data_IF_021524850237
#
_entry.id   IF_021524850237
#
_cell.length_a   1.000
_cell.length_b   1.000
_cell.length_c   1.000
_cell.angle_alpha   90.00
_cell.angle_beta   90.00
_cell.angle_gamma   90.00
#
_symmetry.space_group_name_H-M   'P 1'
#
loop_
_entity.id
_entity.type
_entity.pdbx_description
1 polymer ?
#
# COMPACT_ATOMS: atom_id res chain seq x y z
N UNK A 1 -50.50 44.64 34.19
CA UNK A 1 -50.51 45.80 34.81
C UNK A 1 -50.96 47.10 34.04
N UNK A 2 -51.01 47.11 32.84
CA UNK A 2 -52.01 48.62 32.35
C UNK A 2 -53.33 48.81 33.17
N UNK A 3 -53.93 47.85 32.89
CA UNK A 3 -55.01 47.85 33.37
C UNK A 3 -55.94 47.86 34.71
N UNK A 4 -54.46 47.36 35.77
CA UNK A 4 -54.07 47.21 36.90
C UNK A 4 -54.17 48.74 37.40
N UNK A 5 -52.98 49.00 36.94
CA UNK A 5 -52.31 50.71 37.02
C UNK A 5 -53.49 52.26 36.51
N UNK A 6 -54.34 51.26 35.83
CA UNK A 6 -55.43 52.24 35.17
C UNK A 6 -56.37 52.18 36.11
N UNK A 7 -56.90 50.82 36.87
CA UNK A 7 -57.98 50.83 37.81
C UNK A 7 -57.80 51.50 38.89
N UNK A 8 -56.32 51.30 39.68
CA UNK A 8 -55.56 52.33 40.53
C UNK A 8 -55.65 53.62 40.59
N UNK A 9 -55.39 53.98 39.53
CA UNK A 9 -55.07 55.70 38.92
C UNK A 9 -56.67 56.42 39.56
N UNK A 10 -57.60 55.34 38.47
CA UNK A 10 -58.75 55.62 38.82
C UNK A 10 -59.71 55.86 40.38
N UNK A 11 -59.33 54.57 40.64
CA UNK A 11 -59.42 54.71 42.47
C UNK A 11 -58.97 55.71 43.44
N UNK A 12 -57.58 55.45 42.77
CA UNK A 12 -56.90 57.50 43.59
C UNK A 12 -57.75 59.05 43.10
N UNK A 13 -58.20 58.49 42.25
CA UNK A 13 -58.84 59.71 42.01
C UNK A 13 -60.51 60.08 42.71
N UNK A 14 -61.10 58.89 42.87
CA UNK A 14 -62.29 59.17 43.47
C UNK A 14 -62.01 59.02 45.20
N UNK A 15 -61.68 58.80 45.50
CA UNK A 15 -60.69 58.70 46.79
C UNK A 15 -60.43 60.39 47.40
N UNK A 16 -60.17 61.28 46.33
CA UNK A 16 -59.91 62.89 46.45
C UNK A 16 -61.69 63.09 46.86
N UNK A 17 -62.59 62.52 46.78
CA UNK A 17 -63.85 63.18 46.96
C UNK A 17 -64.93 62.39 48.07
N UNK A 18 -64.96 61.15 48.27
CA UNK A 18 -65.03 59.95 49.54
C UNK A 18 -64.00 59.20 49.22
N UNK A 19 -63.63 59.02 51.08
CA UNK A 19 -63.15 58.15 52.05
C UNK A 19 -63.35 56.89 51.96
N UNK A 20 -64.57 56.87 51.01
CA UNK A 20 -65.26 55.50 51.36
C UNK A 20 -64.29 53.99 50.60
N UNK A 21 -63.25 54.26 49.89
CA UNK A 21 -62.49 53.38 48.78
C UNK A 21 -61.23 53.23 49.12
N UNK A 22 -61.10 54.08 50.28
CA UNK A 22 -59.12 53.52 50.97
C UNK A 22 -58.81 52.10 51.03
N UNK A 23 -59.68 51.18 51.09
CA UNK A 23 -58.97 49.80 52.12
C UNK A 23 -58.74 49.54 50.45
N UNK A 24 -60.20 49.90 49.49
CA UNK A 24 -59.77 49.21 47.76
C UNK A 24 -58.83 49.71 47.47
N UNK A 25 -58.58 50.93 47.61
CA UNK A 25 -56.99 51.49 46.75
C UNK A 25 -55.92 50.65 46.98
N UNK A 26 -55.60 50.70 48.85
CA UNK A 26 -54.74 49.86 49.30
C UNK A 26 -54.24 48.28 48.38
N UNK A 27 -55.73 47.84 48.36
CA UNK A 27 -55.42 46.48 47.89
C UNK A 27 -54.94 46.26 46.49
N UNK A 28 -55.24 47.20 45.23
CA UNK A 28 -55.18 47.57 44.50
C UNK A 28 -53.61 47.69 43.88
N UNK A 29 -53.22 48.83 44.64
CA UNK A 29 -51.70 49.26 45.13
C UNK A 29 -50.76 47.95 45.59
N UNK A 30 -51.06 47.40 46.80
CA UNK A 30 -50.33 46.14 46.86
C UNK A 30 -50.40 45.05 45.50
N UNK A 31 -51.15 44.89 45.06
CA UNK A 31 -51.46 43.81 44.38
C UNK A 31 -50.76 43.92 43.04
N UNK A 32 -50.51 45.51 42.09
CA UNK A 32 -49.71 46.03 41.62
C UNK A 32 -48.81 46.08 41.94
N UNK A 33 -47.93 46.33 42.97
CA UNK A 33 -46.07 46.28 43.30
C UNK A 33 -45.88 44.43 43.07
N UNK A 34 -46.70 43.66 44.19
CA UNK A 34 -46.48 42.72 44.45
C UNK A 34 -46.48 41.49 42.76
N UNK A 35 -47.55 42.21 41.69
CA UNK A 35 -47.47 41.50 40.16
C UNK A 35 -46.12 41.85 39.29
N UNK A 36 -45.83 43.31 40.19
CA UNK A 36 -44.60 44.29 39.11
C UNK A 36 -43.57 43.59 40.00
N UNK A 37 -43.25 43.08 40.75
CA UNK A 37 -42.15 42.36 41.39
C UNK A 37 -41.60 41.19 40.78
N UNK A 38 -42.95 40.11 40.68
CA UNK A 38 -42.84 39.01 40.25
C UNK A 38 -42.87 39.13 38.55
N UNK A 39 -43.56 40.19 37.61
CA UNK A 39 -42.58 40.15 36.48
C UNK A 39 -40.92 40.31 36.33
N UNK A 40 -40.49 40.91 37.06
CA UNK A 40 -38.84 41.28 37.22
C UNK A 40 -38.46 39.93 37.44
N UNK A 41 -39.21 38.95 38.27
CA UNK A 41 -38.42 37.82 38.45
C UNK A 41 -38.09 36.78 37.30
N UNK A 42 -39.74 36.73 36.32
CA UNK A 42 -39.90 36.15 35.23
C UNK A 42 -38.78 36.29 34.36
N UNK A 43 -38.98 37.94 33.93
CA UNK A 43 -38.06 38.89 33.15
C UNK A 43 -36.14 38.38 33.32
N UNK A 44 -36.09 38.07 34.48
CA UNK A 44 -34.42 37.53 35.00
C UNK A 44 -34.35 35.93 34.87
N UNK A 45 -35.30 35.69 34.57
CA UNK A 45 -35.45 33.65 34.85
C UNK A 45 -35.55 34.02 33.16
N UNK A 46 -35.97 34.63 32.04
CA UNK A 46 -35.70 34.61 30.82
C UNK A 46 -34.65 35.22 30.21
N UNK A 47 -34.03 35.73 31.06
CA UNK A 47 -32.63 36.35 30.13
C UNK A 47 -31.82 35.32 30.90
N UNK A 48 -31.69 33.82 30.70
CA UNK A 48 -30.88 33.15 30.44
C UNK A 48 -29.68 33.33 29.67
N UNK A 49 -28.71 33.42 29.82
CA UNK A 49 -27.89 33.86 28.57
C UNK A 49 -27.82 32.92 27.52
N UNK A 50 -28.77 33.23 26.48
CA UNK A 50 -29.04 32.85 25.01
C UNK A 50 -27.99 33.04 24.01
N UNK A 51 -26.69 32.82 24.01
CA UNK A 51 -25.57 33.26 23.58
C UNK A 51 -25.90 32.40 21.82
N UNK A 52 -26.57 33.69 21.26
CA UNK A 52 -27.07 32.67 19.67
C UNK A 52 -25.93 32.41 18.93
N UNK A 53 -24.75 33.46 19.19
CA UNK A 53 -23.40 32.97 18.25
C UNK A 53 -22.76 31.64 18.66
N UNK A 54 -22.68 31.47 19.79
CA UNK A 54 -22.44 30.00 20.49
C UNK A 54 -23.53 28.98 19.32
N UNK A 55 -24.54 29.22 19.87
CA UNK A 55 -25.85 28.26 19.23
C UNK A 55 -25.39 27.95 17.64
N UNK A 56 -25.25 29.06 17.19
CA UNK A 56 -24.74 29.09 15.61
C UNK A 56 -23.44 29.04 15.05
N UNK A 57 -22.30 28.40 16.38
CA UNK A 57 -20.70 28.01 15.66
C UNK A 57 -21.16 26.48 16.16
N UNK A 58 -22.33 26.31 16.97
CA UNK A 58 -22.42 24.43 17.35
C UNK A 58 -23.38 23.85 16.32
N UNK A 59 -24.43 25.01 15.66
CA UNK A 59 -24.73 24.11 14.80
C UNK A 59 -23.93 24.52 13.06
N UNK A 60 -23.24 24.97 12.88
CA UNK A 60 -22.03 25.03 11.83
C UNK A 60 -21.06 23.86 12.11
N UNK A 61 -21.13 22.79 13.50
CA UNK A 61 -19.96 22.28 13.74
C UNK A 61 -20.51 20.75 13.45
N UNK A 62 -21.63 20.56 13.67
CA UNK A 62 -22.57 19.71 13.45
C UNK A 62 -22.57 19.29 11.81
N UNK A 63 -22.67 20.52 11.29
CA UNK A 63 -22.90 20.13 9.89
C UNK A 63 -22.11 20.15 9.11
N UNK A 64 -21.05 20.46 9.39
CA UNK A 64 -19.27 19.97 8.93
C UNK A 64 -19.36 18.38 9.37
N UNK A 65 -19.31 18.09 10.49
CA UNK A 65 -19.30 16.55 10.80
C UNK A 65 -20.12 16.25 10.28
N UNK A 66 -21.39 16.02 9.94
CA UNK A 66 -22.33 15.32 8.93
C UNK A 66 -21.94 15.36 7.92
N UNK A 67 -21.18 16.60 7.39
CA UNK A 67 -20.99 16.29 5.57
C UNK A 67 -19.65 15.38 5.80
N UNK A 68 -18.97 15.23 6.18
CA UNK A 68 -17.71 14.84 6.72
C UNK A 68 -17.76 13.22 6.95
N UNK A 69 -18.86 13.04 7.88
CA UNK A 69 -19.59 11.41 8.08
C UNK A 69 -20.35 11.10 6.77
N UNK A 70 -20.70 11.84 5.43
CA UNK A 70 -21.53 11.63 4.48
C UNK A 70 -20.54 11.06 3.30
N UNK A 71 -19.31 11.87 3.52
CA UNK A 71 -18.18 12.08 2.07
C UNK A 71 -17.16 11.03 2.74
N UNK A 72 -17.04 10.70 4.04
CA UNK A 72 -15.42 10.08 4.00
C UNK A 72 -15.50 8.95 5.20
N UNK A 73 -16.74 8.77 5.50
CA UNK A 73 -17.10 7.72 6.78
C UNK A 73 -18.09 7.83 7.86
N UNK A 74 -18.59 6.18 8.42
CA UNK A 74 -19.35 6.37 9.38
C UNK A 74 -19.18 6.83 10.60
N UNK A 75 -17.96 7.18 11.10
CA UNK A 75 -16.97 7.30 12.09
C UNK A 75 -16.50 8.39 11.74
N UNK A 76 -15.51 9.06 13.53
CA UNK A 76 -14.53 9.56 13.44
C UNK A 76 -13.16 9.27 12.83
N UNK A 77 -13.51 7.74 13.27
CA UNK A 77 -12.07 6.74 13.11
C UNK A 77 -12.22 6.27 11.39
N UNK A 78 -13.39 6.13 10.78
CA UNK A 78 -13.31 6.07 9.66
C UNK A 78 -13.01 7.26 8.60
N UNK A 79 -13.17 8.32 9.38
CA UNK A 79 -12.60 9.47 8.21
C UNK A 79 -11.43 9.79 8.52
N UNK A 80 -10.76 9.90 9.73
CA UNK A 80 -9.30 9.76 9.92
C UNK A 80 -8.58 8.47 9.21
N UNK A 81 -9.17 7.54 8.97
CA UNK A 81 -8.80 6.37 7.97
C UNK A 81 -8.41 6.75 6.43
N UNK A 82 -9.75 7.13 6.47
CA UNK A 82 -9.35 7.89 5.08
C UNK A 82 -8.68 8.79 4.27
N UNK A 83 -8.55 9.82 5.31
CA UNK A 83 -7.53 10.55 5.43
C UNK A 83 -6.19 10.00 4.99
N UNK A 84 -6.28 9.11 6.24
CA UNK A 84 -4.60 8.83 6.32
C UNK A 84 -4.21 7.92 4.97
N UNK A 85 -5.21 6.86 3.91
CA UNK A 85 -5.11 6.37 2.85
C UNK A 85 -5.25 6.82 1.99
N UNK A 86 -5.58 8.31 1.67
CA UNK A 86 -5.56 9.11 0.90
C UNK A 86 -4.66 10.15 0.45
N UNK A 87 -3.79 10.44 1.63
CA UNK A 87 -2.75 11.12 1.52
C UNK A 87 -1.47 10.27 1.62
N UNK A 88 -1.12 8.88 1.96
CA UNK A 88 -0.43 7.93 1.51
C UNK A 88 -0.60 7.77 -0.50
N UNK A 89 -1.66 7.71 -0.99
CA UNK A 89 -2.04 7.76 -2.09
C UNK A 89 -1.90 8.76 -2.71
N UNK A 90 -1.69 9.99 -2.45
CA UNK A 90 -1.44 11.61 -3.30
C UNK A 90 0.27 11.71 -3.00
N UNK A 91 0.65 11.01 -1.84
CA UNK A 91 2.64 10.91 -2.19
C UNK A 91 2.72 10.00 -2.93
N UNK A 92 2.27 9.02 -3.26
CA UNK A 92 2.59 8.08 -4.16
C UNK A 92 2.53 8.35 -5.44
N UNK A 93 1.90 9.52 -6.00
CA UNK A 93 1.26 9.80 -7.58
C UNK A 93 1.97 10.90 -7.33
N UNK A 94 2.43 11.38 -6.38
CA UNK A 94 3.34 12.74 -6.31
C UNK A 94 4.50 12.44 -6.49
N UNK A 95 5.49 11.14 -5.93
CA UNK A 95 6.84 10.49 -6.47
C UNK A 95 6.78 9.55 -7.13
N UNK A 96 5.33 9.17 -7.77
CA UNK A 96 5.25 8.10 -8.84
C UNK A 96 6.54 8.04 -9.53
N UNK A 97 7.07 9.37 -10.58
CA UNK A 97 8.09 9.40 -11.38
C UNK A 97 9.45 9.04 -10.88
N UNK A 98 9.38 10.17 -9.69
CA UNK A 98 10.98 10.07 -9.07
C UNK A 98 10.95 8.55 -8.76
N UNK A 99 9.82 7.56 -8.05
CA UNK A 99 10.07 6.48 -7.99
C UNK A 99 10.59 5.35 -9.06
N UNK A 100 9.78 5.97 -9.90
CA UNK A 100 9.92 5.02 -11.25
C UNK A 100 11.59 5.01 -11.80
N UNK A 101 11.59 6.13 -12.01
CA UNK A 101 13.36 6.91 -12.31
C UNK A 101 14.33 5.71 -11.36
N UNK A 102 14.09 5.95 -10.06
CA UNK A 102 15.36 5.32 -9.02
C UNK A 102 14.87 3.87 -9.63
N UNK A 103 13.86 3.20 -9.37
CA UNK A 103 13.79 1.74 -9.96
C UNK A 103 14.44 1.15 -11.09
N UNK A 104 14.12 2.25 -12.25
CA UNK A 104 14.88 1.95 -13.44
C UNK A 104 16.49 2.09 -13.61
N UNK A 105 16.99 3.05 -12.23
CA UNK A 105 18.43 2.95 -12.48
C UNK A 105 18.96 1.87 -11.72
N UNK A 106 18.38 1.19 -10.61
CA UNK A 106 18.23 0.06 -10.07
C UNK A 106 18.72 -1.02 -10.69
N UNK A 107 16.99 -1.03 -11.76
CA UNK A 107 17.10 -2.07 -12.22
C UNK A 107 18.43 -2.20 -13.87
N UNK A 108 18.96 -1.36 -14.14
CA UNK A 108 19.99 -0.98 -15.47
C UNK A 108 21.38 -1.59 -14.46
N UNK A 109 21.36 -0.92 -13.35
CA UNK A 109 22.46 -1.31 -12.25
C UNK A 109 22.75 -3.23 -12.21
N UNK A 110 21.54 -4.05 -11.71
CA UNK A 110 21.85 -5.24 -11.40
C UNK A 110 21.46 -5.77 -12.74
N UNK A 111 20.92 -5.11 -14.18
CA UNK A 111 21.24 -5.94 -15.26
C UNK A 111 22.61 -5.94 -15.41
N UNK A 112 23.10 -4.82 -15.51
CA UNK A 112 24.69 -4.63 -15.55
C UNK A 112 25.53 -5.46 -15.06
N UNK A 113 25.28 -5.92 -13.39
CA UNK A 113 25.79 -7.00 -12.65
C UNK A 113 25.74 -8.22 -13.10
N UNK A 114 24.12 -8.23 -13.69
CA UNK A 114 23.67 -10.10 -14.27
C UNK A 114 24.71 -10.48 -15.33
N UNK A 115 24.83 -9.07 -16.41
CA UNK A 115 25.66 -9.92 -17.24
C UNK A 115 27.37 -9.93 -17.09
N UNK A 116 27.95 -9.12 -16.18
CA UNK A 116 29.26 -9.79 -15.63
C UNK A 116 29.63 -10.94 -15.11
N UNK A 117 28.38 -11.37 -14.26
CA UNK A 117 28.44 -12.58 -13.95
C UNK A 117 28.22 -13.53 -14.41
N UNK A 118 27.46 -13.53 -15.17
CA UNK A 118 27.04 -14.47 -16.36
C UNK A 118 28.12 -14.69 -17.46
N UNK A 119 28.78 -13.61 -17.88
CA UNK A 119 29.65 -13.72 -18.66
C UNK A 119 31.03 -14.30 -17.72
N UNK A 120 31.23 -14.43 -16.84
CA UNK A 120 32.22 -15.11 -15.77
C UNK A 120 32.14 -16.28 -15.95
N UNK A 121 30.80 -16.94 -15.60
CA UNK A 121 30.49 -17.96 -15.79
C UNK A 121 30.21 -19.14 -16.64
N UNK A 122 30.20 -18.08 -17.86
CA UNK A 122 30.67 -18.64 -19.76
C UNK A 122 31.85 -18.95 -19.28
N UNK A 123 32.37 -18.30 -19.49
CA UNK A 123 34.26 -18.54 -19.71
C UNK A 123 34.75 -19.64 -18.16
N UNK A 124 34.01 -20.02 -17.41
CA UNK A 124 34.29 -21.14 -16.55
C UNK A 124 33.64 -22.21 -17.06
N UNK A 125 32.25 -22.16 -17.58
CA UNK A 125 32.04 -23.33 -18.27
C UNK A 125 32.59 -23.75 -19.61
N UNK A 126 33.26 -22.73 -20.42
CA UNK A 126 33.75 -23.07 -21.41
C UNK A 126 34.94 -24.06 -21.08
N UNK A 127 35.73 -23.64 -19.83
CA UNK A 127 36.80 -24.00 -19.53
C UNK A 127 36.61 -25.36 -19.24
N UNK A 128 35.95 -25.59 -18.14
CA UNK A 128 35.61 -26.66 -17.66
C UNK A 128 35.06 -27.74 -18.65
N UNK A 129 34.24 -27.47 -19.82
CA UNK A 129 33.86 -27.95 -21.06
C UNK A 129 34.62 -28.87 -21.37
N UNK A 130 35.86 -28.06 -21.83
CA UNK A 130 37.02 -28.72 -22.75
C UNK A 130 38.22 -29.55 -21.49
N UNK A 131 37.75 -29.31 -20.41
CA UNK A 131 38.85 -30.43 -19.69
C UNK A 131 38.57 -31.58 -19.39
N UNK A 132 37.19 -31.61 -19.29
CA UNK A 132 35.96 -32.56 -18.92
C UNK A 132 35.94 -33.55 -20.55
N UNK A 133 35.57 -32.66 -22.01
CA UNK A 133 35.92 -32.93 -22.73
C UNK A 133 36.94 -33.86 -23.18
N UNK A 134 38.44 -33.66 -22.78
CA UNK A 134 39.42 -34.00 -23.15
C UNK A 134 40.18 -35.30 -22.41
N UNK A 135 39.73 -35.16 -20.95
CA UNK A 135 39.65 -36.42 -20.20
C UNK A 135 38.91 -37.59 -20.66
N UNK A 136 37.11 -37.02 -20.64
CA UNK A 136 36.33 -38.28 -21.33
C UNK A 136 36.82 -38.88 -22.72
N UNK A 137 37.70 -37.95 -23.91
CA UNK A 137 38.22 -38.56 -24.70
C UNK A 137 39.27 -39.40 -24.66
N UNK A 138 40.01 -39.08 -23.84
CA UNK A 138 41.15 -39.97 -23.26
C UNK A 138 40.57 -41.56 -23.01
N UNK A 139 39.49 -41.08 -22.08
CA UNK A 139 39.20 -42.72 -21.54
C UNK A 139 38.10 -43.19 -22.83
N UNK A 140 37.76 -42.85 -23.43
CA UNK A 140 37.52 -43.34 -24.63
C UNK A 140 37.90 -43.95 -25.54
N UNK A 141 39.38 -43.65 -25.94
CA UNK A 141 40.37 -44.41 -26.25
C UNK A 141 40.99 -45.70 -25.80
N UNK A 142 40.94 -45.91 -24.24
CA UNK A 142 41.23 -47.49 -23.68
C UNK A 142 39.82 -48.16 -24.00
N UNK A 143 38.69 -47.39 -24.18
CA UNK A 143 37.58 -48.81 -24.42
C UNK A 143 37.15 -48.79 -25.97
N UNK A 144 38.51 -48.97 -26.51
CA UNK A 144 38.58 -49.11 -27.98
C UNK A 144 37.64 -47.95 -28.85
N UNK A 145 37.07 -47.36 -27.94
CA UNK A 145 36.55 -46.31 -29.54
C UNK A 145 37.63 -44.90 -29.71
N UNK A 146 38.67 -45.55 -30.20
CA UNK A 146 39.64 -44.86 -30.67
C UNK A 146 39.08 -43.27 -31.72
N UNK A 147 37.85 -43.70 -31.92
CA UNK A 147 37.88 -42.91 -33.44
C UNK A 147 36.22 -41.71 -32.73
N UNK A 148 36.06 -41.93 -32.06
CA UNK A 148 35.07 -41.36 -31.12
C UNK A 148 35.74 -40.07 -30.44
N UNK A 149 34.86 -39.05 -30.57
CA UNK A 149 35.32 -37.48 -29.78
C UNK A 149 33.97 -37.34 -29.31
N UNK A 150 34.37 -36.50 -28.32
CA UNK A 150 32.91 -36.25 -27.32
C UNK A 150 33.23 -34.90 -26.73
N UNK A 151 32.54 -33.78 -26.73
CA UNK A 151 32.51 -32.29 -26.69
C UNK A 151 31.45 -31.69 -25.73
N UNK A 152 31.45 -30.74 -25.44
CA UNK A 152 30.57 -30.34 -24.71
C UNK A 152 30.36 -28.63 -25.44
N UNK A 153 29.13 -28.31 -25.75
CA UNK A 153 29.02 -27.42 -26.37
C UNK A 153 28.37 -26.34 -25.36
N UNK A 154 29.11 -25.10 -25.44
CA UNK A 154 28.67 -24.30 -24.26
C UNK A 154 28.61 -22.96 -25.46
N UNK A 155 27.30 -22.45 -25.58
CA UNK A 155 26.86 -21.41 -26.26
C UNK A 155 26.18 -20.55 -25.31
N UNK A 156 26.07 -18.85 -25.82
CA UNK A 156 25.14 -18.20 -24.96
C UNK A 156 23.93 -17.55 -25.63
N UNK A 157 22.54 -17.90 -24.60
CA UNK A 157 21.55 -17.29 -24.83
C UNK A 157 21.36 -15.96 -24.81
N UNK A 158 20.22 -15.81 -25.56
CA UNK A 158 19.83 -13.99 -24.79
C UNK A 158 19.25 -13.57 -24.08
N UNK A 159 18.19 -15.18 -23.25
CA UNK A 159 17.89 -14.51 -21.80
C UNK A 159 18.24 -15.37 -20.97
N UNK A 160 18.53 -14.72 -19.76
CA UNK A 160 18.39 -14.69 -18.69
C UNK A 160 18.03 -16.25 -18.38
N UNK A 161 18.15 -16.92 -17.85
CA UNK A 161 17.40 -18.27 -16.78
C UNK A 161 18.10 -18.39 -15.07
N UNK A 162 17.43 -19.29 -14.77
CA UNK A 162 17.78 -19.20 -13.11
C UNK A 162 19.26 -20.03 -13.27
N UNK A 163 19.25 -21.04 -14.38
CA UNK A 163 21.03 -21.64 -14.40
C UNK A 163 21.55 -20.56 -15.16
N UNK A 164 21.49 -19.29 -15.50
CA UNK A 164 22.25 -18.40 -16.36
C UNK A 164 22.29 -18.17 -17.38
N UNK A 165 22.99 -17.42 -18.29
CA UNK A 165 22.75 -17.25 -19.25
C UNK A 165 23.29 -18.11 -20.68
N UNK A 166 23.77 -19.49 -20.67
CA UNK A 166 24.30 -20.05 -21.71
C UNK A 166 23.77 -21.40 -21.78
N UNK A 167 23.37 -22.13 -22.92
CA UNK A 167 22.76 -23.23 -23.15
C UNK A 167 24.22 -24.39 -23.09
N UNK A 168 24.21 -25.33 -22.82
CA UNK A 168 25.18 -26.66 -22.10
C UNK A 168 24.06 -27.87 -23.35
N UNK A 169 25.15 -28.61 -24.05
CA UNK A 169 24.69 -30.09 -24.41
C UNK A 169 25.93 -30.36 -24.90
N UNK A 170 25.60 -31.82 -24.35
CA UNK A 170 26.83 -33.07 -24.98
C UNK A 170 26.52 -33.76 -25.89
N UNK A 171 27.61 -33.14 -26.79
CA UNK A 171 27.78 -33.60 -28.03
C UNK A 171 28.79 -34.77 -28.16
N UNK A 172 29.02 -35.62 -29.39
CA UNK A 172 29.66 -36.85 -29.69
C UNK A 172 29.74 -37.03 -31.32
N UNK A 173 30.72 -37.68 -31.56
CA UNK A 173 31.07 -37.98 -32.96
C UNK A 173 31.18 -39.62 -32.65
N UNK A 174 30.92 -40.71 -33.19
CA UNK A 174 30.96 -42.05 -33.12
C UNK A 174 32.28 -42.80 -33.94
N UNK A 175 32.88 -42.07 -34.97
CA UNK A 175 33.64 -42.25 -36.21
C UNK A 175 33.79 -41.16 -36.41
N UNK A 176 35.14 -41.26 -37.15
CA UNK A 176 35.76 -40.69 -37.95
C UNK A 176 34.80 -40.19 -39.29
N UNK A 177 34.69 -38.88 -39.64
CA UNK A 177 33.26 -38.63 -40.75
C UNK A 177 32.29 -38.37 -40.96
N UNK A 178 31.66 -39.46 -39.41
CA UNK A 178 30.65 -39.12 -38.78
C UNK A 178 30.40 -37.30 -38.65
N UNK A 179 29.00 -36.97 -38.63
CA UNK A 179 28.76 -35.75 -38.01
C UNK A 179 28.42 -36.07 -36.52
N UNK A 180 28.85 -34.74 -35.93
CA UNK A 180 28.50 -34.74 -34.54
C UNK A 180 27.21 -34.00 -34.12
N UNK A 181 26.66 -35.22 -33.26
CA UNK A 181 25.11 -35.18 -32.87
C UNK A 181 25.32 -35.32 -31.18
N UNK A 182 24.07 -34.83 -30.77
CA UNK A 182 23.69 -35.06 -29.37
C UNK A 182 23.64 -36.13 -28.94
N UNK A 183 24.11 -36.36 -27.66
CA UNK A 183 24.48 -37.61 -26.92
C UNK A 183 23.31 -38.28 -26.68
N UNK A 184 22.36 -37.67 -26.70
CA UNK A 184 20.82 -38.81 -26.31
C UNK A 184 20.75 -38.82 -27.92
N UNK A 185 21.05 -39.02 -29.07
CA UNK A 185 20.33 -39.20 -30.32
C UNK A 185 21.67 -40.43 -30.91
N UNK A 186 22.03 -40.85 -30.22
CA UNK A 186 23.27 -42.26 -30.40
C UNK A 186 22.29 -43.02 -30.67
N UNK A 187 22.22 -43.93 -31.43
CA UNK A 187 21.20 -45.48 -31.37
C UNK A 187 21.74 -46.37 -31.19
N UNK A 188 23.82 -46.88 -31.19
CA UNK A 188 24.10 -48.31 -30.65
C UNK A 188 23.55 -48.19 -28.96
N UNK A 189 23.22 -49.12 -28.47
CA UNK A 189 23.32 -48.94 -27.01
C UNK A 189 24.76 -49.69 -26.28
N UNK A 190 25.47 -50.40 -27.27
CA UNK A 190 26.90 -50.53 -27.10
C UNK A 190 27.75 -49.63 -26.83
N UNK A 191 27.53 -48.35 -27.76
CA UNK A 191 28.39 -47.19 -27.68
C UNK A 191 28.04 -46.89 -26.49
N UNK A 192 26.76 -46.23 -26.35
CA UNK A 192 26.31 -45.28 -25.50
C UNK A 192 26.69 -45.90 -24.29
N UNK A 193 26.60 -47.54 -23.86
CA UNK A 193 27.14 -47.84 -22.44
C UNK A 193 28.41 -47.69 -22.23
N UNK A 194 29.50 -47.87 -23.28
CA UNK A 194 31.01 -47.50 -23.43
C UNK A 194 31.09 -45.94 -22.72
N UNK A 195 30.33 -45.24 -23.48
CA UNK A 195 30.58 -43.68 -23.16
C UNK A 195 30.18 -43.49 -21.68
N UNK A 196 29.05 -44.26 -21.38
CA UNK A 196 28.71 -43.52 -19.99
C UNK A 196 29.67 -44.10 -18.75
N UNK A 197 30.32 -45.36 -19.25
CA UNK A 197 31.53 -45.68 -18.35
C UNK A 197 32.36 -44.98 -18.47
N UNK A 198 33.08 -44.63 -19.48
CA UNK A 198 34.02 -43.17 -19.30
C UNK A 198 33.66 -42.20 -18.59
N UNK A 199 32.84 -41.39 -18.87
CA UNK A 199 32.10 -40.38 -18.39
C UNK A 199 31.76 -40.77 -16.86
N UNK A 200 31.35 -42.29 -16.55
CA UNK A 200 31.29 -41.98 -15.29
C UNK A 200 32.66 -42.52 -14.10
N UNK A 201 33.66 -43.02 -14.85
CA UNK A 201 34.83 -43.15 -14.49
C UNK A 201 35.75 -41.56 -14.00
N UNK A 202 35.54 -40.59 -15.34
CA UNK A 202 36.07 -39.72 -15.24
C UNK A 202 35.39 -38.61 -13.96
N UNK A 203 34.07 -38.73 -13.87
CA UNK A 203 33.66 -38.11 -12.63
C UNK A 203 33.99 -38.54 -11.25
N UNK A 204 33.70 -39.90 -11.34
CA UNK A 204 34.68 -40.90 -10.02
C UNK A 204 35.64 -40.07 -9.40
N UNK A 205 36.69 -39.99 -10.49
CA UNK A 205 38.01 -39.30 -10.26
C UNK A 205 38.16 -38.03 -10.17
N UNK A 206 37.15 -37.03 -10.62
CA UNK A 206 37.31 -35.45 -10.30
C UNK A 206 36.47 -35.23 -8.80
N UNK A 207 36.06 -36.10 -8.02
CA UNK A 207 35.42 -35.91 -6.91
C UNK A 207 37.01 -35.90 -5.71
#
# INVERSE_FOLDING_TARGET
MESLALAMQNVEELNNYSDDLKEEYKVIKNSYYELEEVDIVISKMSDGEYDEKRLRKLESRIDEYVTLKRKYGKTVGDIFKFLAETKERLDEIEHKDERLEELSKEKQKLEQELDILAERMFELRKKAGKDISDKINEGLKDLEMKNAEFSILVEKRDKFTKEGKDYIEFMIRTNKGEEQKELKKIASGGEMSRIMLSIKNILRRSR
#
